data_IF_746228349043
#
_entry.id   IF_746228349043
#
_cell.length_a   1.000
_cell.length_b   1.000
_cell.length_c   1.000
_cell.angle_alpha   90.00
_cell.angle_beta   90.00
_cell.angle_gamma   90.00
#
_symmetry.space_group_name_H-M   'P 1'
#
loop_
_entity.id
_entity.type
_entity.pdbx_description
1 polymer ?
#
# COMPACT_ATOMS: atom_id res chain seq x y z
N UNK A 1 5.39 59.10 -64.98
CA UNK A 1 5.81 59.08 -63.66
C UNK A 1 5.46 57.34 -63.33
N UNK A 2 6.44 56.48 -63.78
CA UNK A 2 6.56 54.95 -63.06
C UNK A 2 6.59 54.98 -61.27
N UNK A 3 5.90 54.19 -60.62
CA UNK A 3 6.36 54.10 -59.58
C UNK A 3 6.65 52.76 -59.22
N UNK A 4 7.60 52.05 -59.02
CA UNK A 4 8.48 50.69 -58.78
C UNK A 4 7.85 50.03 -57.70
N UNK A 5 7.12 48.85 -57.41
CA UNK A 5 6.88 47.86 -56.30
C UNK A 5 8.15 47.25 -55.68
N UNK A 6 8.80 47.36 -54.34
CA UNK A 6 9.43 46.65 -54.39
C UNK A 6 9.09 45.36 -53.66
N UNK A 7 9.38 44.32 -53.75
CA UNK A 7 8.73 43.25 -53.12
C UNK A 7 9.75 43.01 -52.20
N UNK A 8 9.48 43.49 -50.88
CA UNK A 8 9.98 42.29 -49.87
C UNK A 8 9.84 41.00 -49.43
N UNK A 9 10.45 40.24 -49.90
CA UNK A 9 10.39 38.43 -49.36
C UNK A 9 11.14 37.97 -48.64
N UNK A 10 10.21 37.85 -47.28
CA UNK A 10 10.61 37.34 -46.00
C UNK A 10 11.10 36.15 -46.16
N UNK A 11 12.07 35.45 -46.03
CA UNK A 11 12.54 34.64 -45.94
C UNK A 11 11.99 33.67 -44.41
N UNK A 12 11.35 33.14 -44.04
CA UNK A 12 10.89 32.26 -42.50
C UNK A 12 11.68 31.08 -42.67
N UNK A 13 13.14 31.45 -42.08
CA UNK A 13 13.81 30.12 -41.25
C UNK A 13 13.23 29.14 -40.13
N UNK A 14 12.72 28.29 -40.37
CA UNK A 14 12.22 27.45 -39.73
C UNK A 14 13.26 26.94 -39.08
N UNK A 15 14.46 26.84 -38.01
CA UNK A 15 14.81 26.23 -37.53
C UNK A 15 14.48 24.81 -36.68
N UNK A 16 14.19 23.97 -37.17
CA UNK A 16 13.75 22.21 -36.93
C UNK A 16 15.07 21.95 -35.58
N UNK A 17 14.49 22.41 -34.32
CA UNK A 17 15.40 22.09 -33.30
C UNK A 17 15.18 20.30 -33.30
N UNK A 18 16.09 19.69 -33.93
CA UNK A 18 16.12 18.15 -33.33
C UNK A 18 16.46 18.02 -32.05
N UNK A 19 15.86 17.40 -30.84
CA UNK A 19 16.20 17.70 -30.08
C UNK A 19 16.79 15.95 -29.77
N UNK A 20 17.76 15.73 -30.02
CA UNK A 20 18.11 14.23 -29.30
C UNK A 20 17.42 13.26 -28.47
N UNK A 21 17.31 12.25 -28.95
CA UNK A 21 16.20 11.60 -28.41
C UNK A 21 17.25 10.80 -27.47
N UNK A 22 18.29 10.71 -27.28
CA UNK A 22 19.24 9.86 -26.40
C UNK A 22 18.94 10.92 -24.92
N UNK A 23 19.00 12.39 -25.01
CA UNK A 23 18.56 13.10 -23.49
C UNK A 23 17.29 12.17 -22.75
N UNK A 24 15.67 12.27 -23.81
CA UNK A 24 14.73 11.36 -22.78
C UNK A 24 15.58 10.03 -21.95
N UNK A 25 15.97 9.58 -23.02
CA UNK A 25 16.37 8.26 -22.52
C UNK A 25 16.79 8.04 -21.01
N UNK A 26 18.25 9.07 -21.23
CA UNK A 26 18.71 8.93 -20.10
C UNK A 26 18.18 9.66 -18.84
N UNK A 27 17.55 10.72 -19.12
CA UNK A 27 16.51 11.02 -18.27
C UNK A 27 15.20 10.38 -17.37
N UNK A 28 14.80 9.04 -18.16
CA UNK A 28 14.36 8.01 -17.35
C UNK A 28 15.25 7.18 -17.14
N UNK A 29 16.24 6.93 -17.04
CA UNK A 29 17.42 5.96 -16.48
C UNK A 29 17.87 6.60 -15.23
N UNK A 30 17.78 7.87 -15.41
CA UNK A 30 18.30 8.42 -14.01
C UNK A 30 17.19 8.23 -13.05
N UNK A 31 15.92 8.78 -13.53
CA UNK A 31 14.81 8.24 -12.48
C UNK A 31 14.33 7.30 -11.92
N UNK A 32 14.35 6.25 -12.55
CA UNK A 32 13.85 4.94 -12.63
C UNK A 32 15.22 4.69 -11.47
N UNK A 33 16.79 4.88 -11.56
CA UNK A 33 17.50 4.64 -11.11
C UNK A 33 17.24 5.36 -9.52
N UNK A 34 17.13 6.90 -9.67
CA UNK A 34 16.46 7.04 -8.10
C UNK A 34 15.53 6.46 -7.31
N UNK A 35 14.19 6.67 -8.28
CA UNK A 35 12.94 5.82 -7.34
C UNK A 35 13.52 4.45 -6.88
N UNK A 36 14.54 3.55 -7.59
CA UNK A 36 15.13 2.21 -6.96
C UNK A 36 15.67 2.98 -6.04
N UNK A 37 16.58 3.43 -5.67
CA UNK A 37 17.27 3.98 -4.37
C UNK A 37 16.41 4.11 -3.09
N UNK A 38 15.43 5.24 -3.50
CA UNK A 38 14.51 5.72 -2.50
C UNK A 38 13.99 4.56 -1.97
N UNK A 39 13.48 3.11 -2.60
CA UNK A 39 13.00 2.27 -2.15
C UNK A 39 14.09 1.18 -1.42
N UNK A 40 14.80 1.07 -1.67
CA UNK A 40 16.33 0.40 -0.91
C UNK A 40 16.51 0.99 -0.06
N UNK A 41 16.60 2.56 -0.04
CA UNK A 41 16.61 3.27 1.41
C UNK A 41 15.27 3.04 2.48
N UNK A 42 14.26 2.75 1.80
CA UNK A 42 13.07 2.36 2.48
C UNK A 42 13.22 1.18 3.33
N UNK A 43 13.52 0.30 2.36
CA UNK A 43 14.08 -1.05 3.23
C UNK A 43 14.83 -0.82 4.22
N UNK A 44 16.30 -0.85 4.21
CA UNK A 44 16.86 -0.24 4.97
C UNK A 44 16.77 0.47 5.86
N UNK A 45 15.64 1.26 5.73
CA UNK A 45 15.24 1.87 7.16
C UNK A 45 14.23 1.08 7.93
N UNK A 46 13.66 -0.04 7.21
CA UNK A 46 12.51 -0.99 7.62
C UNK A 46 13.13 -2.04 8.56
N UNK A 47 14.65 -2.21 8.31
CA UNK A 47 15.44 -3.35 9.13
C UNK A 47 16.09 -3.82 8.18
N UNK A 48 16.35 -3.55 6.33
CA UNK A 48 17.03 -3.92 5.93
C UNK A 48 16.75 -5.93 5.54
N UNK A 49 17.44 -6.71 5.63
CA UNK A 49 17.49 -8.11 5.22
C UNK A 49 16.53 -9.16 6.47
N UNK A 50 16.58 -8.41 7.60
CA UNK A 50 15.67 -8.96 8.76
C UNK A 50 14.37 -8.56 8.47
N UNK A 51 13.55 -7.47 8.06
CA UNK A 51 12.63 -7.37 7.25
C UNK A 51 11.94 -7.96 6.34
N UNK A 52 12.84 -7.85 4.88
CA UNK A 52 12.98 -8.76 3.73
C UNK A 52 12.78 -10.50 4.03
N UNK A 53 13.12 -10.63 5.32
CA UNK A 53 12.72 -12.24 5.54
C UNK A 53 11.79 -12.89 6.89
N UNK A 54 11.09 -11.88 6.76
CA UNK A 54 10.24 -12.13 8.20
C UNK A 54 8.98 -12.92 6.90
N UNK A 55 8.52 -13.86 8.07
CA UNK A 55 7.36 -14.93 7.29
C UNK A 55 6.19 -14.22 7.93
N UNK A 56 5.75 -13.63 9.24
CA UNK A 56 4.80 -13.44 9.12
C UNK A 56 5.00 -12.47 10.79
N UNK A 57 4.33 -11.78 10.89
CA UNK A 57 3.94 -10.35 11.71
C UNK A 57 2.48 -10.66 13.10
N UNK A 58 2.25 -10.27 13.78
CA UNK A 58 1.28 -10.64 15.08
C UNK A 58 1.03 -8.90 15.61
N UNK A 59 -0.03 -8.49 15.36
CA UNK A 59 -0.44 -7.70 15.72
C UNK A 59 -1.41 -7.21 16.54
N UNK A 60 -1.54 -6.54 17.86
CA UNK A 60 -2.88 -6.65 18.79
C UNK A 60 -2.86 -4.59 18.88
N UNK A 61 -4.41 -4.38 19.00
CA UNK A 61 -4.46 -3.46 19.30
C UNK A 61 -6.01 -2.93 19.32
N UNK A 62 -6.17 -1.71 18.96
CA UNK A 62 -7.62 -1.19 18.93
C UNK A 62 -7.80 -0.91 17.35
N UNK A 63 -8.77 -1.25 16.69
CA UNK A 63 -9.23 -0.82 15.81
C UNK A 63 -10.43 0.70 15.57
N UNK A 64 -11.02 1.18 14.91
CA UNK A 64 -12.18 2.41 14.79
C UNK A 64 -12.75 2.50 13.82
N UNK A 65 -13.65 2.50 13.12
CA UNK A 65 -14.30 2.61 12.06
C UNK A 65 -14.81 3.78 12.03
N UNK A 66 -14.89 4.90 10.50
CA UNK A 66 -15.42 6.47 10.32
C UNK A 66 -16.19 5.93 8.85
N UNK A 67 -17.20 6.99 8.85
CA UNK A 67 -18.24 7.36 7.80
C UNK A 67 -17.82 8.55 7.35
N UNK A 68 -17.48 8.75 6.49
CA UNK A 68 -17.49 10.24 5.51
C UNK A 68 -16.59 11.11 7.01
N UNK A 69 -15.90 10.93 7.27
CA UNK A 69 -14.75 10.96 8.15
C UNK A 69 -14.82 11.22 9.78
N UNK A 70 -16.23 10.83 10.07
CA UNK A 70 -16.67 10.93 11.57
C UNK A 70 -16.36 9.68 12.20
N UNK A 71 -16.42 9.37 13.49
CA UNK A 71 -16.52 8.67 14.06
C UNK A 71 -17.76 7.75 13.76
N UNK A 72 -17.52 6.05 13.55
CA UNK A 72 -19.44 5.73 13.76
C UNK A 72 -19.78 5.25 14.67
N UNK A 73 -19.01 5.20 16.15
CA UNK A 73 -18.91 4.43 17.33
C UNK A 73 -18.26 3.42 17.31
N UNK A 74 -18.39 2.53 16.54
CA UNK A 74 -17.83 1.15 16.47
C UNK A 74 -16.01 1.17 16.27
N UNK A 75 -15.79 0.65 17.64
CA UNK A 75 -14.34 0.30 18.30
C UNK A 75 -14.25 -0.89 18.81
N UNK A 76 -13.52 -1.67 18.12
CA UNK A 76 -13.09 -2.95 18.72
C UNK A 76 -11.47 -3.29 18.87
N UNK A 77 -11.06 -3.85 20.16
CA UNK A 77 -9.91 -4.79 20.53
C UNK A 77 -9.95 -5.78 18.73
N UNK A 78 -8.54 -5.87 18.56
CA UNK A 78 -8.22 -6.96 17.25
C UNK A 78 -6.87 -7.63 18.20
N UNK A 79 -6.64 -8.88 17.51
CA UNK A 79 -5.86 -9.58 17.60
C UNK A 79 -5.49 -9.99 15.71
N UNK A 80 -4.58 -9.70 15.22
CA UNK A 80 -4.26 -10.33 13.69
C UNK A 80 -2.58 -11.14 13.49
N UNK A 81 -2.84 -12.01 13.24
CA UNK A 81 -2.04 -12.80 12.76
C UNK A 81 -1.57 -12.92 11.11
N UNK A 82 -0.47 -11.66 10.69
CA UNK A 82 -0.49 -12.34 8.94
C UNK A 82 0.92 -13.13 8.69
N UNK A 83 0.75 -14.15 7.91
CA UNK A 83 1.49 -15.02 7.34
C UNK A 83 1.83 -14.61 5.87
N UNK A 84 3.02 -14.41 5.55
CA UNK A 84 3.32 -13.87 4.48
C UNK A 84 3.22 -15.17 3.00
N UNK A 85 2.74 -15.28 1.94
CA UNK A 85 2.74 -14.15 1.21
C UNK A 85 0.87 -13.96 1.48
N UNK A 86 0.04 -14.52 1.64
CA UNK A 86 -1.52 -15.00 1.52
C UNK A 86 -1.98 -15.56 2.73
N UNK A 87 -1.91 -15.61 4.13
CA UNK A 87 -2.51 -15.97 5.27
C UNK A 87 -2.66 -15.39 5.72
N UNK A 88 -4.04 -15.20 6.62
CA UNK A 88 -4.00 -13.89 7.51
C UNK A 88 -5.38 -14.37 8.95
N UNK A 89 -4.93 -13.71 9.85
CA UNK A 89 -6.05 -14.66 11.14
C UNK A 89 -6.41 -13.12 11.84
N UNK A 90 -7.58 -13.03 11.94
CA UNK A 90 -8.40 -11.81 12.55
C UNK A 90 -8.92 -11.64 14.05
N UNK A 91 -9.06 -11.57 14.66
CA UNK A 91 -10.03 -11.67 15.89
C UNK A 91 -10.26 -10.78 16.57
N UNK A 92 -11.16 -10.32 16.66
CA UNK A 92 -12.08 -9.09 16.87
C UNK A 92 -13.33 -9.30 18.34
N UNK A 93 -12.93 -8.04 19.08
CA UNK A 93 -14.01 -8.31 20.32
C UNK A 93 -12.79 -8.54 21.80
N UNK A 94 -13.07 -8.24 23.21
CA UNK A 94 -12.60 -8.35 23.74
C UNK A 94 -12.56 -10.24 24.09
N UNK A 95 -13.85 -10.92 23.33
CA UNK A 95 -13.81 -12.25 23.63
C UNK A 95 -13.20 -13.21 22.41
N UNK A 96 -12.40 -12.30 21.67
CA UNK A 96 -12.15 -12.96 20.24
C UNK A 96 -12.91 -13.67 19.47
N UNK A 97 -13.99 -13.73 19.75
CA UNK A 97 -15.36 -14.57 19.20
C UNK A 97 -16.06 -13.91 17.92
N UNK A 98 -15.48 -13.20 17.18
CA UNK A 98 -15.67 -12.76 15.77
C UNK A 98 -14.00 -13.08 15.10
N UNK A 99 -13.97 -14.41 14.06
CA UNK A 99 -12.76 -14.67 13.44
C UNK A 99 -12.81 -13.79 11.70
N UNK A 100 -12.18 -13.97 10.87
CA UNK A 100 -12.14 -13.50 9.77
C UNK A 100 -10.51 -14.31 9.38
N UNK A 101 -10.70 -15.24 8.35
CA UNK A 101 -9.28 -16.04 8.04
C UNK A 101 -9.39 -15.83 6.64
N UNK A 102 -8.03 -15.25 6.43
CA UNK A 102 -8.08 -15.29 4.44
C UNK A 102 -6.87 -16.20 4.59
N UNK A 103 -7.07 -17.26 4.24
CA UNK A 103 -6.27 -18.36 3.14
C UNK A 103 -6.48 -17.92 1.29
N UNK A 104 -5.08 -17.47 0.65
CA UNK A 104 -5.08 -17.45 -1.01
C UNK A 104 -6.28 -15.88 -1.11
N UNK A 105 -6.80 -17.13 -1.89
CA UNK A 105 -8.00 -15.78 -2.37
C UNK A 105 -9.81 -16.20 -1.69
N UNK A 106 -9.76 -16.95 -0.30
CA UNK A 106 -10.62 -17.22 0.20
C UNK A 106 -10.45 -16.19 1.54
N UNK A 107 -12.06 -16.02 1.85
CA UNK A 107 -12.18 -15.33 3.35
C UNK A 107 -13.73 -15.54 3.99
N UNK A 108 -13.32 -16.33 5.40
CA UNK A 108 -14.38 -16.40 5.98
C UNK A 108 -14.60 -15.79 7.20
N UNK A 109 -15.70 -15.39 7.33
CA UNK A 109 -16.18 -15.09 9.30
C UNK A 109 -16.29 -16.36 9.87
N UNK A 110 -16.21 -16.52 10.56
CA UNK A 110 -16.71 -17.16 11.44
C UNK A 110 -16.75 -16.70 13.14
N UNK A 111 -17.89 -17.25 13.74
CA UNK A 111 -18.61 -16.51 14.62
C UNK A 111 -19.43 -17.95 15.49
N UNK A 112 -20.19 -17.51 16.54
CA UNK A 112 -20.85 -18.22 17.57
C UNK A 112 -22.18 -19.01 16.23
N UNK A 113 -22.24 -18.15 15.00
CA UNK A 113 -23.19 -18.99 14.44
C UNK A 113 -22.58 -20.02 13.20
N UNK A 114 -21.22 -19.76 13.40
CA UNK A 114 -20.64 -21.13 12.33
C UNK A 114 -19.97 -20.25 11.08
N UNK A 115 -19.18 -20.91 10.50
CA UNK A 115 -18.19 -20.18 9.12
C UNK A 115 -19.29 -19.77 8.26
N UNK A 116 -18.77 -18.78 7.79
CA UNK A 116 -19.42 -18.27 6.36
C UNK A 116 -18.85 -17.41 5.78
N UNK A 117 -18.49 -17.98 3.81
CA UNK A 117 -17.60 -17.01 3.41
C UNK A 117 -17.89 -15.58 3.13
N UNK A 118 -17.03 -14.84 3.03
CA UNK A 118 -17.67 -13.28 2.62
C UNK A 118 -17.63 -13.17 1.18
N UNK A 119 -18.66 -12.12 1.25
CA UNK A 119 -19.61 -12.00 0.00
C UNK A 119 -18.12 -11.76 -1.38
N UNK A 120 -18.35 -11.40 -2.14
CA UNK A 120 -17.26 -11.47 -3.21
C UNK A 120 -16.88 -10.19 -3.32
N UNK A 121 -17.59 -8.93 -3.16
CA UNK A 121 -17.40 -7.33 -3.01
C UNK A 121 -16.40 -7.56 -1.87
N UNK A 122 -16.32 -8.45 -0.95
CA UNK A 122 -15.58 -7.54 0.27
C UNK A 122 -14.47 -8.64 0.48
N UNK A 123 -14.49 -9.77 -0.28
CA UNK A 123 -13.13 -10.61 -0.45
C UNK A 123 -12.70 -9.53 -1.50
N UNK A 124 -13.05 -8.96 -2.48
CA UNK A 124 -12.07 -8.40 -3.50
C UNK A 124 -11.79 -7.09 -3.01
N UNK A 125 -11.66 -6.50 -2.21
CA UNK A 125 -11.91 -5.48 -1.23
C UNK A 125 -10.47 -5.63 -0.47
N UNK A 126 -10.68 -6.92 0.37
CA UNK A 126 -9.24 -7.00 0.89
C UNK A 126 -8.23 -7.79 -0.05
N UNK A 127 -8.47 -8.63 -1.28
CA UNK A 127 -7.50 -8.73 -1.89
C UNK A 127 -7.15 -7.78 -3.06
N UNK A 128 -7.40 -6.46 -2.68
CA UNK A 128 -6.70 -5.51 -3.91
C UNK A 128 -5.96 -4.74 -2.32
N UNK A 129 -6.42 -4.71 -1.58
CA UNK A 129 -5.60 -4.12 -0.46
C UNK A 129 -4.52 -4.70 -0.04
N UNK A 130 -4.51 -6.21 -0.04
CA UNK A 130 -3.18 -6.95 -0.03
C UNK A 130 -2.23 -6.90 -1.41
N UNK A 131 -3.07 -6.76 -2.20
CA UNK A 131 -2.13 -6.41 -3.46
C UNK A 131 -1.01 -5.37 -3.77
N UNK A 132 -1.70 -4.25 -2.91
CA UNK A 132 -1.29 -2.72 -3.39
C UNK A 132 -0.63 -2.63 -1.55
N UNK A 133 0.35 -3.27 -0.96
CA UNK A 133 0.62 -3.82 0.42
C UNK A 133 2.13 -3.48 0.24
N UNK A 134 2.87 -2.19 1.09
CA UNK A 134 4.53 -1.88 1.01
C UNK A 134 4.96 -3.86 0.83
N UNK A 135 4.25 -4.65 1.89
CA UNK A 135 5.24 -5.72 1.26
C UNK A 135 5.36 -6.38 0.16
N UNK A 136 3.86 -6.47 -0.36
CA UNK A 136 3.59 -7.11 -1.59
C UNK A 136 4.76 -6.04 -2.74
N UNK A 137 4.28 -4.91 -3.02
CA UNK A 137 5.27 -3.59 -3.60
C UNK A 137 6.59 -4.43 -3.85
N UNK A 138 7.57 -4.32 -2.39
CA UNK A 138 8.42 -4.93 -2.40
C UNK A 138 8.83 -6.11 -3.05
N UNK A 139 8.43 -7.35 -2.09
CA UNK A 139 8.58 -8.85 -2.53
C UNK A 139 8.27 -9.29 -3.79
N UNK A 140 7.32 -8.36 -4.62
CA UNK A 140 6.42 -9.08 -5.46
C UNK A 140 6.97 -7.97 -7.03
N UNK A 141 6.34 -7.01 -6.78
CA UNK A 141 6.97 -5.87 -8.00
C UNK A 141 7.83 -5.86 -7.97
N UNK A 142 8.82 -5.18 -6.96
CA UNK A 142 10.22 -4.47 -7.13
C UNK A 142 11.08 -5.74 -7.77
N UNK A 143 10.57 -6.87 -8.03
CA UNK A 143 11.57 -8.09 -8.29
C UNK A 143 11.22 -8.32 -9.14
N UNK A 144 9.90 -7.78 -9.94
CA UNK A 144 9.51 -8.58 -11.56
C UNK A 144 10.73 -7.11 -11.78
N UNK A 145 11.17 -7.94 -13.51
CA UNK A 145 12.22 -6.81 -14.31
C UNK A 145 10.92 -6.02 -15.06
N UNK A 146 9.76 -6.31 -15.38
CA UNK A 146 8.55 -5.78 -16.03
C UNK A 146 8.15 -4.41 -15.67
N UNK A 147 8.44 -4.10 -14.02
CA UNK A 147 7.81 -2.99 -13.04
C UNK A 147 8.58 -1.74 -13.60
N UNK A 148 7.74 -0.91 -13.64
CA UNK A 148 8.42 0.61 -14.12
C UNK A 148 8.36 1.02 -12.27
N UNK A 149 9.41 1.88 -12.14
CA UNK A 149 9.53 2.60 -11.35
C UNK A 149 9.90 4.66 -11.37
N UNK A 150 9.26 4.91 -10.81
CA UNK A 150 8.92 6.38 -11.52
C UNK A 150 9.09 7.14 -9.92
N UNK A 151 10.39 7.90 -9.83
CA UNK A 151 10.59 8.95 -9.20
C UNK A 151 9.63 10.19 -9.23
N UNK A 152 8.76 11.09 -8.88
CA UNK A 152 7.75 11.45 -8.56
C UNK A 152 8.06 12.97 -8.07
N UNK A 153 9.42 13.08 -7.31
CA UNK A 153 9.96 14.05 -6.38
C UNK A 153 9.76 14.60 -4.99
N UNK A 154 9.83 15.15 -4.53
CA UNK A 154 9.55 15.46 -3.32
C UNK A 154 8.29 16.18 -2.97
N UNK A 155 7.02 15.51 -1.68
CA UNK A 155 5.67 16.26 -1.77
C UNK A 155 5.81 16.35 -0.11
N UNK A 156 5.14 16.97 0.43
CA UNK A 156 4.90 17.77 1.82
C UNK A 156 3.58 16.69 2.13
N UNK A 157 3.44 15.40 3.01
CA UNK A 157 2.47 14.57 3.62
C UNK A 157 2.90 14.57 5.09
N UNK A 158 1.59 14.86 5.73
CA UNK A 158 1.10 14.36 7.24
C UNK A 158 2.66 15.33 7.64
N UNK A 159 2.85 16.71 7.19
CA UNK A 159 4.01 17.67 7.51
C UNK A 159 5.33 17.27 7.43
N UNK A 160 5.78 16.46 6.86
CA UNK A 160 6.56 15.62 6.61
C UNK A 160 7.50 15.56 5.11
N UNK A 161 8.61 15.94 4.80
CA UNK A 161 8.96 15.98 3.45
C UNK A 161 9.01 14.79 3.40
N UNK A 162 8.52 14.56 2.09
CA UNK A 162 8.27 13.01 1.80
C UNK A 162 9.22 12.68 0.33
N UNK A 163 10.21 11.43 0.11
CA UNK A 163 9.91 11.51 -1.57
C UNK A 163 9.12 10.22 -1.64
N UNK A 164 8.57 10.84 -2.99
CA UNK A 164 7.28 9.98 -3.46
C UNK A 164 8.05 9.35 -4.60
N UNK A 165 7.52 7.78 -4.92
CA UNK A 165 7.87 6.84 -5.76
C UNK A 165 6.63 6.05 -6.48
N UNK A 166 6.06 5.90 -7.30
CA UNK A 166 5.40 5.11 -8.05
C UNK A 166 5.93 4.04 -8.66
N UNK A 167 5.27 2.75 -8.36
CA UNK A 167 5.63 1.36 -8.91
C UNK A 167 4.31 1.28 -9.85
N UNK A 168 5.05 0.76 -11.05
CA UNK A 168 3.62 0.52 -12.19
C UNK A 168 4.28 -1.03 -12.53
N UNK A 169 3.07 -2.16 -11.98
CA UNK A 169 3.33 -3.93 -12.44
C UNK A 169 2.91 -3.82 -14.10
N UNK A 170 3.55 -5.30 -14.17
CA UNK A 170 2.95 -5.82 -15.89
C UNK A 170 1.88 -5.62 -16.03
N UNK A 171 0.14 -5.24 -15.26
CA UNK A 171 -0.60 -5.70 -15.69
C UNK A 171 -1.08 -4.02 -15.63
N UNK A 172 0.07 -3.21 -15.66
CA UNK A 172 -0.79 -1.31 -15.57
C UNK A 172 -1.01 -1.22 -14.38
N UNK A 173 -1.11 -2.12 -13.19
CA UNK A 173 -1.40 -1.66 -12.37
C UNK A 173 -0.32 -0.68 -11.14
N UNK A 174 -0.79 0.26 -10.10
CA UNK A 174 0.09 1.14 -9.80
C UNK A 174 -0.30 1.13 -8.23
N UNK A 175 1.31 1.71 -7.43
CA UNK A 175 1.17 1.64 -6.13
C UNK A 175 1.94 2.90 -5.75
N UNK A 176 1.66 3.93 -5.24
CA UNK A 176 2.57 5.30 -4.77
C UNK A 176 2.62 4.98 -3.24
N UNK A 177 4.54 4.99 -3.22
CA UNK A 177 4.78 4.97 -1.70
C UNK A 177 5.71 6.36 -1.34
N UNK A 178 5.12 7.14 -0.45
CA UNK A 178 5.64 8.32 0.20
C UNK A 178 6.46 8.01 1.38
N UNK A 179 7.91 7.79 0.99
CA UNK A 179 8.65 7.89 2.48
C UNK A 179 9.51 8.94 3.25
N UNK A 180 9.37 9.15 4.35
CA UNK A 180 9.87 10.52 4.78
C UNK A 180 11.25 10.65 4.68
N UNK A 181 11.81 12.07 4.19
CA UNK A 181 12.68 12.74 3.28
C UNK A 181 14.30 12.20 4.10
N UNK A 182 13.97 12.16 5.80
CA UNK A 182 15.41 12.27 6.66
C UNK A 182 15.21 10.83 6.85
N UNK A 183 14.16 10.16 7.49
CA UNK A 183 13.62 8.87 8.20
C UNK A 183 13.84 7.65 7.38
N UNK A 184 13.94 8.04 6.46
CA UNK A 184 13.06 7.06 4.84
C UNK A 184 11.80 6.31 5.57
N UNK A 185 10.83 6.51 6.34
CA UNK A 185 10.39 5.31 7.00
C UNK A 185 9.03 5.56 5.83
N UNK A 186 8.47 4.67 5.44
CA UNK A 186 6.87 4.95 4.83
C UNK A 186 6.10 5.74 5.69
N UNK A 187 5.46 6.92 5.00
CA UNK A 187 4.37 7.71 5.43
C UNK A 187 3.09 7.03 5.28
N UNK A 188 2.96 7.26 3.92
CA UNK A 188 1.95 6.78 2.85
C UNK A 188 1.78 5.97 1.98
N UNK A 189 0.97 4.63 1.92
CA UNK A 189 1.00 4.16 0.81
C UNK A 189 -0.47 4.21 -0.13
N UNK A 190 -0.35 4.73 -1.50
CA UNK A 190 -1.95 5.06 -2.19
C UNK A 190 -2.09 4.28 -3.50
N UNK A 191 -3.16 3.66 -3.89
CA UNK A 191 -3.54 2.83 -4.77
C UNK A 191 -4.60 3.50 -5.74
N UNK A 192 -4.77 3.45 -6.88
CA UNK A 192 -5.96 4.17 -7.80
C UNK A 192 -6.85 2.39 -8.25
N UNK A 193 -8.15 2.69 -8.22
CA UNK A 193 -8.78 1.20 -8.79
C UNK A 193 -9.88 2.06 -9.65
N UNK A 194 -10.50 1.06 -10.25
CA UNK A 194 -11.69 1.78 -11.21
C UNK A 194 -13.24 0.45 -10.30
N UNK A 195 -13.84 1.13 -10.05
CA UNK A 195 -15.24 0.03 -9.66
C UNK A 195 -15.59 -0.93 -10.73
N UNK A 196 -16.09 -1.79 -10.55
CA UNK A 196 -16.45 -2.89 -11.43
C UNK A 196 -17.73 -2.70 -12.34
N UNK A 197 -18.62 -2.11 -11.39
CA UNK A 197 -19.66 -1.86 -11.61
C UNK A 197 -20.07 -0.53 -12.12
N UNK A 198 -19.70 0.68 -11.49
CA UNK A 198 -20.09 2.14 -11.61
C UNK A 198 -18.92 2.53 -12.67
N UNK A 199 -18.42 1.86 -12.62
CA UNK A 199 -16.96 2.28 -13.58
C UNK A 199 -16.27 3.57 -12.98
N UNK A 200 -16.38 4.04 -11.38
CA UNK A 200 -16.10 5.67 -10.87
C UNK A 200 -14.66 4.94 -10.56
N UNK A 201 -13.59 5.86 -10.50
CA UNK A 201 -12.64 5.91 -9.90
C UNK A 201 -12.09 6.25 -8.61
N UNK A 202 -11.90 4.95 -8.13
CA UNK A 202 -11.34 5.64 -6.83
C UNK A 202 -10.15 5.46 -6.02
N UNK A 203 -9.97 6.21 -5.12
CA UNK A 203 -8.57 5.97 -4.35
C UNK A 203 -8.20 5.56 -2.96
N UNK A 204 -7.83 4.46 -2.86
CA UNK A 204 -7.34 3.94 -1.47
C UNK A 204 -5.85 4.35 -0.70
N UNK A 205 -5.91 4.88 0.74
CA UNK A 205 -4.80 4.92 0.84
C UNK A 205 -4.39 4.61 2.14
N UNK A 206 -3.50 4.66 2.74
CA UNK A 206 -2.96 4.02 4.24
C UNK A 206 -1.57 5.00 4.77
N UNK A 207 -2.11 5.62 5.99
CA UNK A 207 -0.72 6.53 6.76
C UNK A 207 -0.07 5.62 7.85
N UNK A 208 1.08 5.71 7.88
CA UNK A 208 1.52 5.63 9.26
C UNK A 208 2.22 6.09 9.82
N UNK A 209 2.18 6.25 11.41
CA UNK A 209 2.85 6.75 12.10
C UNK A 209 2.97 6.36 13.60
N UNK A 210 3.87 7.23 14.13
CA UNK A 210 4.27 6.53 15.95
C UNK A 210 4.91 5.18 15.05
N UNK A 211 5.86 5.92 14.91
CA UNK A 211 7.01 4.11 14.70
C UNK A 211 8.20 3.88 15.96
N UNK A 212 7.41 2.77 16.19
CA UNK A 212 8.65 2.06 17.72
C UNK A 212 9.42 1.18 17.51
N UNK A 213 10.81 0.84 18.17
CA UNK A 213 11.42 -0.28 17.73
C UNK A 213 10.51 -1.49 18.42
N UNK A 214 10.07 -2.73 17.84
CA UNK A 214 9.71 -4.24 18.10
C UNK A 214 10.56 -4.68 17.23
N UNK A 215 11.33 -5.95 18.53
CA UNK A 215 12.63 -6.36 18.24
C UNK A 215 13.81 -5.97 16.95
N UNK A 216 14.39 -4.50 17.52
CA UNK A 216 14.81 -3.83 16.44
C UNK A 216 14.61 -3.91 14.96
N UNK A 217 12.76 -3.80 14.83
CA UNK A 217 12.47 -3.40 13.61
C UNK A 217 11.68 -1.73 14.06
N UNK A 218 11.87 -1.20 13.14
CA UNK A 218 10.92 -0.29 13.19
C UNK A 218 8.82 0.05 12.62
N UNK A 219 8.26 -0.63 13.45
CA UNK A 219 7.20 -0.56 13.63
C UNK A 219 5.78 0.38 13.99
N UNK A 220 5.14 0.72 12.78
CA UNK A 220 4.11 1.75 12.85
C UNK A 220 2.96 1.35 13.74
N UNK A 221 2.68 2.63 14.70
CA UNK A 221 1.94 1.84 15.74
C UNK A 221 0.58 2.65 15.64
N UNK A 222 0.24 3.46 14.85
CA UNK A 222 -0.78 4.24 13.93
C UNK A 222 -0.93 4.07 13.13
N UNK A 223 -1.92 3.36 12.34
CA UNK A 223 -2.53 3.08 11.04
C UNK A 223 -3.93 3.60 10.78
N UNK A 224 -4.04 4.84 9.15
CA UNK A 224 -5.28 5.20 8.97
C UNK A 224 -5.63 4.86 7.77
N UNK A 225 -6.79 4.64 7.43
CA UNK A 225 -6.89 4.20 5.86
C UNK A 225 -7.97 5.04 5.75
N UNK A 226 -8.12 5.26 4.32
CA UNK A 226 -8.57 6.12 3.30
C UNK A 226 -8.99 5.94 2.03
N UNK A 227 -10.27 6.37 2.47
CA UNK A 227 -10.89 5.77 0.97
C UNK A 227 -11.68 6.98 -0.02
N UNK A 228 -11.24 7.50 -0.66
CA UNK A 228 -11.38 8.95 -1.75
C UNK A 228 -11.15 9.56 -0.64
N UNK A 229 -10.21 10.03 -0.17
CA UNK A 229 -9.86 11.24 1.21
C UNK A 229 -10.41 11.28 2.09
N UNK A 230 -11.13 10.30 2.31
CA UNK A 230 -12.19 9.88 3.54
C UNK A 230 -11.45 8.90 4.40
N UNK A 231 -11.66 9.06 5.70
CA UNK A 231 -11.01 8.24 6.89
C UNK A 231 -11.99 7.29 6.85
N UNK A 232 -12.07 6.19 6.90
CA UNK A 232 -12.45 4.94 6.85
C UNK A 232 -12.20 3.42 8.02
N UNK A 233 -10.89 4.12 8.56
CA UNK A 233 -10.66 3.13 9.81
C UNK A 233 -9.17 3.79 10.55
N UNK A 234 -9.25 3.72 11.83
CA UNK A 234 -7.82 3.81 12.23
C UNK A 234 -7.67 2.14 13.14
N UNK A 235 -6.22 2.49 13.33
CA UNK A 235 -5.88 1.26 14.39
C UNK A 235 -4.61 1.58 14.79
N UNK A 236 -4.67 1.66 16.06
CA UNK A 236 -3.61 1.69 17.44
C UNK A 236 -3.13 0.58 18.07
N UNK A 237 -1.96 0.26 17.67
CA UNK A 237 -1.45 -0.99 17.94
C UNK A 237 -0.86 -1.24 19.60
N UNK A 238 -0.97 -1.83 20.53
CA UNK A 238 0.08 -1.95 21.72
C UNK A 238 0.30 -2.87 21.87
N UNK A 239 0.68 -3.98 20.80
CA UNK A 239 1.70 -4.85 21.02
C UNK A 239 1.96 -5.38 19.58
N UNK A 240 3.04 -5.67 19.29
CA UNK A 240 3.49 -6.28 17.60
C UNK A 240 4.62 -6.88 18.00
N UNK A 241 4.63 -8.11 17.07
CA UNK A 241 5.84 -9.24 16.99
C UNK A 241 5.76 -9.58 15.62
N UNK A 242 7.11 -10.69 15.75
CA UNK A 242 7.64 -11.10 14.34
C UNK A 242 8.15 -12.33 14.56
N UNK A 243 7.64 -13.05 13.29
CA UNK A 243 7.95 -14.68 13.47
C UNK A 243 7.79 -15.45 14.49
N UNK A 244 6.20 -14.97 15.11
CA UNK A 244 5.80 -15.98 15.99
C UNK A 244 5.67 -17.39 15.49
N UNK A 245 5.67 -18.21 16.65
CA UNK A 245 4.94 -19.60 16.16
C UNK A 245 3.88 -19.85 15.87
N UNK A 246 3.55 -20.58 14.68
CA UNK A 246 2.37 -20.79 13.59
C UNK A 246 2.43 -21.58 13.61
N UNK A 247 0.78 -22.45 13.70
CA UNK A 247 0.88 -24.18 13.60
C UNK A 247 -0.26 -23.72 12.33
N UNK A 248 -0.47 -24.88 11.62
CA UNK A 248 -1.26 -24.59 10.12
C UNK A 248 -2.82 -24.54 10.42
N UNK A 249 -3.45 -25.37 11.52
CA UNK A 249 -4.66 -25.21 12.18
C UNK A 249 -5.25 -23.94 12.59
N UNK A 250 -4.30 -22.31 12.55
CA UNK A 250 -4.58 -21.28 13.13
C UNK A 250 -5.11 -21.10 11.78
N UNK A 251 -5.01 -21.27 10.37
CA UNK A 251 -5.74 -20.96 9.32
C UNK A 251 -6.80 -20.93 8.95
N UNK A 252 -7.02 -22.40 9.87
CA UNK A 252 -8.21 -23.26 9.30
C UNK A 252 -9.59 -22.62 9.70
N UNK A 253 -11.19 -22.24 8.95
CA UNK A 253 -12.09 -21.94 8.84
C UNK A 253 -12.80 -23.13 9.99
N UNK A 254 -12.17 -24.53 9.71
CA UNK A 254 -13.52 -25.45 10.35
C UNK A 254 -12.75 -25.73 11.87
N UNK A 255 -12.04 -25.51 12.06
CA UNK A 255 -10.86 -25.74 13.45
C UNK A 255 -11.12 -24.26 13.89
N UNK A 256 -11.14 -22.90 13.73
CA UNK A 256 -11.84 -21.73 14.65
C UNK A 256 -12.95 -22.01 14.74
N UNK A 257 -14.43 -22.38 13.82
CA UNK A 257 -15.97 -22.53 14.02
C UNK A 257 -15.84 -23.56 15.30
N UNK A 258 -15.05 -24.70 15.44
CA UNK A 258 -15.14 -25.35 16.29
C UNK A 258 -14.61 -24.74 17.88
N UNK A 259 -13.77 -24.10 17.87
CA UNK A 259 -13.44 -23.49 18.81
C UNK A 259 -13.80 -22.30 19.37
N UNK A 260 -15.30 -21.89 18.85
CA UNK A 260 -16.09 -20.44 19.27
C UNK A 260 -17.10 -21.06 19.46
N UNK A 261 -17.08 -21.30 21.18
CA UNK A 261 -18.40 -22.05 21.92
C UNK A 261 -19.68 -20.84 21.13
N UNK A 262 -20.72 -21.35 21.56
CA UNK A 262 -22.23 -21.28 21.57
C UNK A 262 -22.85 -19.98 22.90
#
# INVERSE_FOLDING_TARGET
MKSGFVRLACLLVIVLSLHPVGAQNEDGAANQKKARATLDAMVAALGGQRWLSLTNTMQQGRTSGFYQGKPTGASSEFYEIQKFPDQARIELGKKRDVVEIISGEHVWEVTYKGKKELPPDQVQELLRRRAHSIWTAIHVWLNDPRTVLIYDGQKLVERHLADQTTLINADNDSITIQTDAETHLPLRRTYQWRDPIYKDKNTDAETYDNYQPVEGLPTAYTLTRYHNDDMTNQRFLTHAAYDVPLTPDMFDPDVAASRIKK
#
